data_IF_152138771755
#
_entry.id   IF_152138771755
#
_cell.length_a   1.000
_cell.length_b   1.000
_cell.length_c   1.000
_cell.angle_alpha   90.00
_cell.angle_beta   90.00
_cell.angle_gamma   90.00
#
_symmetry.space_group_name_H-M   'P 1'
#
loop_
_entity.id
_entity.type
_entity.pdbx_description
1 polymer ?
#
# COMPACT_ATOMS: atom_id res chain seq x y z
N UNK A 1 -24.80 0.53 4.77
CA UNK A 1 -24.70 -1.16 4.41
C UNK A 1 -23.43 -1.15 4.27
N UNK A 2 -22.53 -0.64 3.53
CA UNK A 2 -20.84 -0.86 3.64
C UNK A 2 -20.23 -0.92 5.19
N UNK A 3 -20.14 -0.12 6.24
CA UNK A 3 -20.04 -0.09 7.23
C UNK A 3 -20.25 -1.08 8.39
N UNK A 4 -21.49 -1.73 8.34
CA UNK A 4 -22.08 -2.77 9.35
C UNK A 4 -20.78 -4.38 8.46
N UNK A 5 -20.73 -4.25 7.49
CA UNK A 5 -19.60 -5.14 6.60
C UNK A 5 -18.70 -5.18 7.18
N UNK A 6 -17.88 -4.18 7.26
CA UNK A 6 -16.51 -3.56 7.91
C UNK A 6 -16.73 -3.77 9.52
N UNK A 7 -17.54 -3.69 10.00
CA UNK A 7 -17.67 -3.39 11.40
C UNK A 7 -17.62 -5.11 12.04
N UNK A 8 -18.60 -5.47 10.99
CA UNK A 8 -18.74 -7.61 11.02
C UNK A 8 -17.39 -7.92 11.03
N UNK A 9 -16.74 -7.74 9.81
CA UNK A 9 -15.23 -8.44 9.64
C UNK A 9 -14.33 -8.06 10.69
N UNK A 10 -14.18 -6.64 10.75
CA UNK A 10 -13.55 -6.06 12.23
C UNK A 10 -13.40 -6.73 13.56
N UNK A 11 -15.17 -7.18 13.68
CA UNK A 11 -15.28 -7.73 15.07
C UNK A 11 -15.31 -9.59 14.99
N UNK A 12 -14.94 -9.94 13.49
CA UNK A 12 -14.61 -11.34 13.54
C UNK A 12 -13.00 -11.88 13.47
N UNK A 13 -12.10 -10.82 13.09
CA UNK A 13 -10.76 -10.49 13.47
C UNK A 13 -10.87 -10.51 14.66
N UNK A 14 -11.07 -9.94 15.13
CA UNK A 14 -11.00 -9.30 16.97
C UNK A 14 -11.60 -10.72 17.61
N UNK A 15 -12.50 -11.37 17.47
CA UNK A 15 -13.00 -12.61 18.28
C UNK A 15 -11.93 -13.25 17.85
N UNK A 16 -11.28 -13.95 16.36
CA UNK A 16 -10.64 -14.66 16.44
C UNK A 16 -8.84 -14.40 16.95
N UNK A 17 -9.12 -13.83 17.47
CA UNK A 17 -8.03 -12.97 18.13
C UNK A 17 -7.62 -12.99 19.32
N UNK A 18 -8.19 -13.40 19.96
CA UNK A 18 -8.72 -13.12 21.77
C UNK A 18 -7.26 -14.46 21.91
N UNK A 19 -7.16 -15.60 21.52
CA UNK A 19 -6.56 -16.51 21.93
C UNK A 19 -5.23 -16.14 20.78
N UNK A 20 -4.63 -15.64 19.69
CA UNK A 20 -3.75 -15.69 19.21
C UNK A 20 -2.76 -14.50 18.59
N UNK A 21 -2.40 -13.67 19.52
CA UNK A 21 -1.94 -12.44 19.72
C UNK A 21 -1.26 -12.22 18.54
N UNK A 22 -0.30 -13.34 17.74
CA UNK A 22 0.29 -13.39 16.74
C UNK A 22 -0.58 -12.99 15.54
N UNK A 23 -1.66 -13.34 15.24
CA UNK A 23 -2.03 -13.20 14.36
C UNK A 23 -2.55 -11.45 13.90
N UNK A 24 -2.98 -10.69 15.13
CA UNK A 24 -2.95 -9.35 15.50
C UNK A 24 -1.75 -8.39 15.05
N UNK A 25 -0.66 -9.05 15.45
CA UNK A 25 0.87 -8.64 14.37
C UNK A 25 0.65 -8.76 12.99
N UNK A 26 0.13 -9.97 12.27
CA UNK A 26 0.96 -10.08 10.64
C UNK A 26 -0.29 -9.66 10.55
N UNK A 27 -1.47 -8.73 10.63
CA UNK A 27 -2.74 -8.14 10.59
C UNK A 27 -2.58 -6.93 10.26
N UNK A 28 -1.80 -6.51 11.30
CA UNK A 28 -1.39 -4.78 11.79
C UNK A 28 -0.33 -4.70 10.79
N UNK A 29 0.66 -5.30 11.02
CA UNK A 29 2.10 -5.02 9.83
C UNK A 29 1.84 -5.28 8.13
N UNK A 30 0.58 -5.88 7.98
CA UNK A 30 0.34 -6.56 6.62
C UNK A 30 -0.36 -5.05 5.89
N UNK A 31 -0.91 -4.09 6.96
CA UNK A 31 -1.74 -3.02 6.78
C UNK A 31 -1.04 -1.69 6.55
N UNK A 32 -0.15 -1.53 7.59
CA UNK A 32 1.01 -0.68 7.02
C UNK A 32 2.21 -0.32 5.87
N UNK A 33 2.22 -1.75 5.56
CA UNK A 33 2.96 -2.21 4.39
C UNK A 33 2.00 -2.33 3.08
N UNK A 34 0.30 -2.83 3.12
CA UNK A 34 -0.21 -2.43 2.17
C UNK A 34 0.09 -0.57 1.78
N UNK A 35 -0.44 0.17 2.84
CA UNK A 35 -0.50 1.98 3.11
C UNK A 35 0.68 2.32 2.22
N UNK A 36 2.18 1.42 2.67
CA UNK A 36 3.63 2.26 1.82
C UNK A 36 3.44 1.82 0.51
N UNK A 37 2.85 0.58 -0.12
CA UNK A 37 3.40 0.11 -1.19
C UNK A 37 1.93 1.34 -2.26
N UNK A 38 0.75 1.67 -1.41
CA UNK A 38 0.08 2.83 -2.13
C UNK A 38 0.89 3.93 -2.33
N UNK A 39 1.44 4.11 -1.32
CA UNK A 39 1.79 5.42 -1.41
C UNK A 39 3.25 5.65 -2.11
N UNK A 40 4.09 4.43 -2.29
CA UNK A 40 5.25 4.28 -3.10
C UNK A 40 4.60 4.26 -4.74
N UNK A 41 3.79 3.81 -4.88
CA UNK A 41 3.11 3.41 -5.79
C UNK A 41 2.57 4.94 -6.45
N UNK A 42 2.22 5.72 -6.09
CA UNK A 42 1.70 7.27 -6.42
C UNK A 42 3.07 7.93 -6.00
N UNK A 43 4.19 8.16 -5.35
CA UNK A 43 5.52 8.92 -5.26
C UNK A 43 6.26 8.33 -6.70
N UNK A 44 5.89 6.99 -6.93
CA UNK A 44 7.02 6.58 -7.83
C UNK A 44 7.07 7.24 -9.12
N UNK A 45 6.05 7.02 -10.21
CA UNK A 45 5.67 7.99 -10.67
C UNK A 45 5.71 9.30 -11.06
N UNK A 46 5.12 10.23 -9.65
CA UNK A 46 5.27 11.78 -9.77
C UNK A 46 7.30 11.78 -9.57
N UNK A 47 7.85 11.14 -8.69
CA UNK A 47 9.36 10.66 -8.93
C UNK A 47 10.19 10.84 -9.95
N UNK A 48 9.38 10.13 -11.11
CA UNK A 48 10.06 9.76 -12.47
C UNK A 48 10.16 10.62 -13.38
N UNK A 49 8.39 11.52 -13.25
CA UNK A 49 7.88 12.48 -14.23
C UNK A 49 8.66 13.75 -13.64
N UNK A 50 9.16 14.00 -12.82
CA UNK A 50 10.10 15.16 -12.59
C UNK A 50 11.62 14.65 -12.63
N UNK A 51 11.88 13.63 -12.66
CA UNK A 51 13.80 13.00 -13.32
C UNK A 51 13.29 13.18 -14.70
N UNK A 52 12.46 13.01 -15.16
CA UNK A 52 12.50 12.60 -17.20
C UNK A 52 12.13 14.24 -17.48
N UNK A 53 11.89 15.49 -16.54
CA UNK A 53 11.72 16.83 -16.68
C UNK A 53 10.31 16.93 -17.45
N UNK A 54 9.37 15.88 -17.28
CA UNK A 54 8.14 16.13 -17.85
C UNK A 54 7.58 16.58 -17.00
N UNK A 55 7.86 17.19 -15.66
CA UNK A 55 6.84 18.15 -14.66
C UNK A 55 6.27 19.27 -15.03
N UNK A 56 5.05 19.54 -15.50
CA UNK A 56 4.67 20.88 -15.45
C UNK A 56 4.18 21.25 -13.62
N UNK A 57 4.66 22.36 -13.85
CA UNK A 57 3.96 22.35 -12.48
C UNK A 57 2.45 23.10 -12.68
N UNK A 58 1.67 22.87 -11.98
CA UNK A 58 0.12 22.69 -11.90
C UNK A 58 0.07 24.46 -11.57
N UNK A 59 -1.37 25.02 -12.18
CA UNK A 59 -1.73 26.32 -12.51
C UNK A 59 -1.59 27.05 -10.89
N UNK A 60 -1.97 28.05 -11.22
CA UNK A 60 -1.88 29.13 -9.92
C UNK A 60 -2.46 28.60 -8.75
N UNK A 61 -1.89 28.59 -7.56
CA UNK A 61 -3.20 28.23 -6.32
C UNK A 61 -2.51 26.98 -5.54
N UNK A 62 -1.62 26.16 -5.70
CA UNK A 62 -1.52 24.72 -5.33
C UNK A 62 0.23 25.39 -4.83
N UNK A 63 0.19 24.80 -3.50
CA UNK A 63 1.60 24.15 -3.01
C UNK A 63 2.61 24.09 -3.60
N UNK A 64 3.68 24.59 -4.19
CA UNK A 64 5.05 24.10 -4.91
C UNK A 64 6.29 24.20 -4.10
N UNK A 65 7.16 22.83 -4.13
CA UNK A 65 8.15 23.06 -3.15
C UNK A 65 9.51 23.55 -4.67
N UNK A 66 8.94 24.28 -5.75
CA UNK A 66 9.72 24.08 -6.61
C UNK A 66 11.01 23.42 -6.77
N UNK A 67 12.50 24.16 -6.98
CA UNK A 67 13.84 23.05 -7.36
C UNK A 67 13.47 21.95 -6.08
N UNK A 68 13.02 22.12 -4.91
CA UNK A 68 13.02 21.51 -3.47
C UNK A 68 12.16 19.38 -3.91
N UNK A 69 11.19 20.33 -4.66
CA UNK A 69 10.16 19.13 -4.89
C UNK A 69 10.87 18.13 -5.61
N UNK A 70 12.01 17.95 -6.37
CA UNK A 70 12.58 16.25 -6.41
C UNK A 70 13.41 16.13 -5.56
N UNK A 71 14.02 16.83 -5.04
CA UNK A 71 14.75 16.00 -3.37
C UNK A 71 13.88 15.25 -2.50
N UNK A 72 13.04 16.06 -2.16
CA UNK A 72 12.12 15.98 -1.50
C UNK A 72 11.12 14.33 -1.73
N UNK A 73 10.92 14.26 -3.51
CA UNK A 73 10.22 13.12 -3.77
C UNK A 73 11.10 11.83 -3.60
N UNK A 74 12.65 11.86 -4.36
CA UNK A 74 13.15 11.23 -3.79
C UNK A 74 13.47 11.01 -2.48
N UNK A 75 13.48 11.38 -1.71
CA UNK A 75 13.81 10.75 -0.38
C UNK A 75 12.68 9.98 0.27
N UNK A 76 11.48 10.61 -0.35
CA UNK A 76 10.28 10.14 0.54
C UNK A 76 10.07 8.48 -0.50
N UNK A 77 10.23 8.48 -1.51
CA UNK A 77 10.17 7.52 -2.46
C UNK A 77 11.45 6.01 -1.66
N UNK A 78 12.83 6.84 -1.68
CA UNK A 78 13.40 5.81 -0.68
C UNK A 78 13.17 5.35 0.59
N UNK A 79 12.68 6.27 0.94
CA UNK A 79 11.95 6.24 2.51
C UNK A 79 11.24 4.74 2.27
N UNK A 80 9.86 5.09 1.22
CA UNK A 80 9.25 4.04 1.36
C UNK A 80 9.61 2.65 1.42
N UNK A 81 10.02 2.79 0.22
CA UNK A 81 11.06 0.97 0.00
C UNK A 81 11.60 0.59 1.09
N UNK A 82 12.49 1.57 1.77
CA UNK A 82 12.98 0.97 2.77
C UNK A 82 12.31 0.10 3.79
N UNK A 83 11.27 1.10 4.28
CA UNK A 83 10.17 0.84 5.41
C UNK A 83 9.39 -0.34 4.98
N UNK A 84 9.59 -0.68 3.94
CA UNK A 84 8.51 -1.34 3.35
C UNK A 84 9.52 -2.99 3.47
N UNK A 85 10.83 -2.95 2.94
CA UNK A 85 11.81 -3.70 3.07
C UNK A 85 11.86 -4.64 4.67
N UNK A 86 11.79 -3.11 5.48
CA UNK A 86 12.33 -3.23 6.98
C UNK A 86 10.87 -4.23 7.51
N UNK A 87 10.00 -3.90 7.02
CA UNK A 87 8.38 -4.50 8.22
C UNK A 87 8.20 -5.73 7.86
N UNK A 88 8.60 -5.84 6.02
CA UNK A 88 8.22 -7.13 5.22
C UNK A 88 9.41 -8.10 5.90
N UNK A 89 10.52 -8.13 6.48
CA UNK A 89 11.48 -8.76 6.55
C UNK A 89 10.97 -9.53 7.75
N UNK A 90 11.32 -10.87 6.96
CA UNK A 90 10.78 -11.99 8.44
C UNK A 90 11.62 -12.04 9.66
N UNK A 91 10.84 -12.33 10.72
CA UNK A 91 11.16 -11.80 12.02
C UNK A 91 10.52 -12.73 12.82
N UNK A 92 11.16 -13.22 13.57
CA UNK A 92 10.32 -14.78 14.18
C UNK A 92 9.69 -14.00 15.74
N UNK A 93 10.88 -13.37 16.21
CA UNK A 93 10.30 -12.52 17.49
C UNK A 93 9.26 -11.21 17.55
N UNK A 94 9.18 -11.05 16.20
CA UNK A 94 7.74 -9.94 15.99
C UNK A 94 6.68 -10.68 15.24
N UNK A 95 6.43 -11.50 14.42
CA UNK A 95 5.48 -11.99 13.48
C UNK A 95 5.26 -13.75 14.24
N UNK A 96 6.14 -14.11 15.16
CA UNK A 96 5.84 -15.88 15.46
C UNK A 96 6.50 -15.84 17.35
N UNK A 97 6.13 -15.24 17.77
CA UNK A 97 7.38 -15.34 19.15
C UNK A 97 6.44 -15.95 20.25
N UNK A 98 5.28 -17.11 20.13
CA UNK A 98 4.71 -17.81 20.74
C UNK A 98 4.86 -19.37 19.84
N UNK A 99 5.09 -20.39 20.55
CA UNK A 99 4.80 -22.00 20.07
C UNK A 99 3.39 -21.97 19.86
N UNK A 100 2.69 -22.81 19.41
CA UNK A 100 3.81 -23.67 18.40
C UNK A 100 4.27 -22.38 17.14
N UNK A 101 5.45 -22.56 16.66
CA UNK A 101 6.01 -21.98 15.37
C UNK A 101 5.56 -22.28 14.38
N UNK A 102 4.83 -21.30 13.61
CA UNK A 102 4.39 -21.38 11.93
C UNK A 102 5.71 -20.85 11.11
N UNK A 103 6.05 -20.93 10.29
CA UNK A 103 6.59 -20.29 9.51
C UNK A 103 5.65 -19.14 8.46
N UNK A 104 4.42 -20.12 8.06
CA UNK A 104 3.91 -18.68 7.44
C UNK A 104 3.70 -17.46 8.09
N UNK A 105 3.44 -17.15 9.68
CA UNK A 105 3.24 -16.34 10.12
C UNK A 105 4.33 -15.62 10.64
N UNK A 106 5.76 -15.97 10.32
CA UNK A 106 7.09 -15.89 10.01
C UNK A 106 7.24 -14.85 9.07
N UNK A 107 6.90 -15.47 7.90
CA UNK A 107 6.80 -15.01 6.40
C UNK A 107 5.42 -14.11 6.14
N UNK A 108 4.45 -13.76 7.11
CA UNK A 108 3.45 -13.23 6.75
C UNK A 108 3.79 -11.62 6.49
N UNK A 109 4.47 -11.17 6.84
CA UNK A 109 4.55 -10.16 6.29
C UNK A 109 5.19 -9.54 4.67
N UNK A 110 5.40 -10.93 4.01
CA UNK A 110 5.69 -11.01 2.44
C UNK A 110 4.33 -11.82 2.11
N UNK A 111 3.71 -12.83 2.66
CA UNK A 111 2.71 -13.95 1.71
C UNK A 111 1.66 -12.95 1.98
N UNK A 112 1.06 -11.95 2.87
CA UNK A 112 -0.08 -12.01 3.49
C UNK A 112 -0.45 -10.12 1.82
N UNK A 113 0.92 -9.50 1.77
CA UNK A 113 0.90 -8.52 0.87
C UNK A 113 0.37 -8.88 -0.66
N UNK A 114 1.88 -10.06 -0.68
CA UNK A 114 1.84 -10.73 -1.95
C UNK A 114 0.20 -11.65 -2.82
N UNK A 115 -0.54 -12.07 -1.63
CA UNK A 115 -1.50 -12.74 -1.82
C UNK A 115 -2.40 -11.28 -1.94
N UNK A 116 -2.41 -10.34 -1.02
CA UNK A 116 -3.89 -9.16 -1.61
C UNK A 116 -3.59 -8.70 -2.72
N UNK A 117 -2.39 -7.87 -3.51
CA UNK A 117 -1.85 -7.54 -4.71
C UNK A 117 -2.47 -8.44 -5.77
N UNK A 118 -2.09 -9.55 -5.37
CA UNK A 118 -2.70 -10.64 -6.42
C UNK A 118 -4.26 -10.97 -6.45
N UNK A 119 -4.55 -10.76 -5.70
CA UNK A 119 -6.03 -10.49 -6.23
C UNK A 119 -6.64 -9.39 -6.32
N UNK A 120 -6.22 -8.22 -6.34
CA UNK A 120 -6.20 -7.53 -6.41
C UNK A 120 -6.05 -6.79 -7.67
N UNK A 121 -5.12 -7.24 -8.58
CA UNK A 121 -4.57 -7.59 -9.96
C UNK A 121 -5.01 -8.14 -11.02
N UNK A 122 -5.71 -9.39 -10.46
CA UNK A 122 -6.53 -10.33 -11.07
C UNK A 122 -8.10 -9.87 -11.09
N UNK A 123 -8.28 -8.92 -10.20
CA UNK A 123 -9.87 -8.16 -9.91
C UNK A 123 -9.88 -7.09 -11.08
N UNK A 124 -8.66 -6.13 -11.04
CA UNK A 124 -8.36 -5.04 -12.17
C UNK A 124 -8.23 -5.74 -13.48
N UNK A 125 -7.40 -6.36 -13.79
CA UNK A 125 -7.42 -7.00 -14.85
C UNK A 125 -9.03 -7.79 -15.31
N UNK A 126 -9.93 -8.30 -14.94
CA UNK A 126 -10.78 -9.07 -15.27
C UNK A 126 -11.93 -7.97 -15.35
N UNK A 127 -11.97 -7.14 -14.28
CA UNK A 127 -13.54 -6.26 -14.24
C UNK A 127 -13.13 -4.90 -14.28
N UNK A 128 -11.80 -4.37 -13.84
CA UNK A 128 -12.03 -2.89 -13.86
C UNK A 128 -10.93 -2.30 -15.39
N UNK A 129 -9.94 -3.18 -15.87
CA UNK A 129 -8.98 -2.68 -16.78
C UNK A 129 -10.17 -1.93 -17.98
N UNK A 130 -11.43 -2.50 -18.65
CA UNK A 130 -12.38 -2.24 -19.56
C UNK A 130 -13.58 -1.01 -18.83
N UNK A 131 -13.48 -0.48 -17.35
CA UNK A 131 -14.00 0.45 -17.02
C UNK A 131 -13.41 1.73 -16.32
N UNK A 132 -11.93 1.89 -16.13
CA UNK A 132 -11.06 3.17 -15.72
C UNK A 132 -10.47 3.54 -17.12
N UNK A 133 -11.53 4.89 -17.14
CA UNK A 133 -10.64 5.72 -18.05
C UNK A 133 -11.33 7.18 -17.62
N UNK A 134 -10.35 8.19 -18.38
CA UNK A 134 -11.06 9.57 -18.29
C UNK A 134 -11.99 9.81 -18.37
N UNK A 135 -13.13 11.08 -17.35
CA UNK A 135 -14.63 11.08 -17.72
C UNK A 135 -14.22 11.90 -19.05
N UNK A 136 -15.20 11.72 -19.60
CA UNK A 136 -15.38 12.92 -21.47
C UNK A 136 -15.28 14.52 -21.03
N UNK A 137 -15.66 14.91 -19.37
CA UNK A 137 -15.62 15.93 -19.37
C UNK A 137 -14.10 16.65 -19.63
N UNK A 138 -13.13 15.85 -19.42
CA UNK A 138 -11.85 15.85 -18.94
C UNK A 138 -11.01 15.45 -21.00
N UNK A 139 -11.43 15.35 -21.60
CA UNK A 139 -11.12 14.86 -23.24
C UNK A 139 -10.41 16.72 -23.27
N UNK A 140 -9.23 16.49 -23.79
CA UNK A 140 -8.88 18.03 -24.78
C UNK A 140 -9.66 17.66 -25.86
N UNK A 141 -10.46 18.66 -26.00
CA UNK A 141 -11.12 18.77 -27.48
C UNK A 141 -12.39 18.52 -27.43
N UNK A 142 -13.48 18.05 -26.67
CA UNK A 142 -14.86 18.00 -26.08
C UNK A 142 -15.34 19.38 -26.12
#
# INVERSE_FOLDING_TARGET
MPILLVSVIAISVLISNINQPQIFLAVTSTTVILALIAYVLVVGPLTLTRLRGKWTPNEKGYFSLGKFGLAVNLVAFIWGVVMIINIAWPRQGIYNPFEPYHWYLQWGGVLFPVVALTIAAIFYATRQRNHVGVRAEHRPGS
#
